data_IF_405201365217
#
_entry.id   IF_405201365217
#
_cell.length_a   1.000
_cell.length_b   1.000
_cell.length_c   1.000
_cell.angle_alpha   90.00
_cell.angle_beta   90.00
_cell.angle_gamma   90.00
#
_symmetry.space_group_name_H-M   'P 1'
#
loop_
_entity.id
_entity.type
_entity.pdbx_description
1 polymer ?
#
# COMPACT_ATOMS: atom_id res chain seq x y z
N UNK A 1 -45.19 11.07 9.84
CA UNK A 1 -44.14 11.02 9.47
C UNK A 1 -42.63 11.01 10.25
N UNK A 2 -42.35 9.73 9.48
CA UNK A 2 -41.22 9.15 10.33
C UNK A 2 -40.05 9.62 9.81
N UNK A 3 -39.12 10.22 10.35
CA UNK A 3 -37.56 10.46 10.24
C UNK A 3 -36.62 9.80 10.46
N UNK A 4 -36.94 9.06 9.13
CA UNK A 4 -35.37 7.80 9.24
C UNK A 4 -34.11 8.42 8.96
N UNK A 5 -33.34 8.24 10.27
CA UNK A 5 -31.91 9.09 10.03
C UNK A 5 -31.36 8.15 9.28
N UNK A 6 -30.21 8.68 8.30
CA UNK A 6 -29.21 8.03 7.42
C UNK A 6 -28.23 7.10 8.85
N UNK A 7 -28.20 5.96 8.13
CA UNK A 7 -26.96 4.91 8.73
C UNK A 7 -25.66 5.63 8.87
N UNK A 8 -25.10 5.70 9.74
CA UNK A 8 -23.40 5.89 9.07
C UNK A 8 -22.93 4.44 8.85
N UNK A 9 -22.26 4.48 7.81
CA UNK A 9 -21.88 3.34 6.98
C UNK A 9 -20.22 3.27 7.64
N UNK A 10 -20.71 2.75 8.95
CA UNK A 10 -19.26 2.04 9.61
C UNK A 10 -18.64 1.12 8.37
N UNK A 11 -17.36 1.09 7.90
CA UNK A 11 -16.66 0.13 7.37
C UNK A 11 -16.68 -0.52 8.08
N UNK A 12 -17.11 -2.24 7.68
CA UNK A 12 -16.58 -3.37 8.41
C UNK A 12 -15.68 -3.75 8.27
N UNK A 13 -14.57 -3.28 9.56
CA UNK A 13 -13.27 -4.06 9.49
C UNK A 13 -13.47 -5.24 9.75
N UNK A 14 -13.55 -6.20 9.36
CA UNK A 14 -13.41 -7.45 9.16
C UNK A 14 -12.05 -7.90 9.38
N UNK A 15 -11.44 -7.96 10.84
CA UNK A 15 -9.89 -8.99 11.68
C UNK A 15 -10.67 -10.52 11.32
N UNK A 16 -9.59 -10.77 10.52
CA UNK A 16 -9.77 -12.56 10.35
C UNK A 16 -9.44 -12.92 11.55
N UNK A 17 -9.41 -13.63 12.33
CA UNK A 17 -9.33 -13.92 13.65
C UNK A 17 -7.73 -14.26 13.58
N UNK A 18 -6.89 -13.61 14.68
CA UNK A 18 -5.28 -14.56 14.94
C UNK A 18 -5.23 -15.76 14.87
N UNK A 19 -4.66 -16.29 13.59
CA UNK A 19 -4.15 -17.96 13.42
C UNK A 19 -3.03 -17.78 14.68
N UNK A 20 -3.46 -18.83 15.66
CA UNK A 20 -2.95 -19.50 16.92
C UNK A 20 -1.44 -19.52 16.17
N UNK A 21 -0.14 -19.03 16.53
CA UNK A 21 1.45 -19.29 15.87
C UNK A 21 1.57 -21.04 15.53
N UNK A 22 0.90 -21.38 14.45
CA UNK A 22 1.91 -22.17 13.56
C UNK A 22 3.18 -22.28 14.07
N UNK A 23 3.94 -23.24 14.17
CA UNK A 23 5.02 -23.32 14.07
C UNK A 23 5.64 -22.64 12.45
N UNK A 24 6.65 -22.42 12.27
CA UNK A 24 7.16 -22.51 11.24
C UNK A 24 6.96 -23.64 9.77
N UNK A 25 5.88 -23.78 9.44
CA UNK A 25 5.74 -24.44 8.06
C UNK A 25 6.71 -24.21 7.83
N UNK A 26 7.82 -25.14 7.06
CA UNK A 26 8.79 -25.57 6.18
C UNK A 26 8.52 -24.74 5.19
N UNK A 27 9.39 -23.34 5.28
CA UNK A 27 9.07 -22.27 3.82
C UNK A 27 9.16 -23.07 2.99
N UNK A 28 7.94 -23.27 2.58
CA UNK A 28 8.47 -24.10 0.59
C UNK A 28 9.08 -23.17 -0.28
N UNK A 29 10.20 -22.94 -0.61
CA UNK A 29 10.85 -22.40 -1.80
C UNK A 29 9.72 -22.28 -2.74
N UNK A 30 9.24 -21.30 -2.91
CA UNK A 30 8.41 -20.60 -3.61
C UNK A 30 9.04 -20.15 -5.58
N UNK A 31 8.65 -20.90 -6.42
CA UNK A 31 8.88 -20.70 -7.79
C UNK A 31 9.47 -19.25 -8.08
N UNK A 32 11.06 -19.01 -7.73
CA UNK A 32 11.61 -17.57 -8.06
C UNK A 32 11.39 -16.90 -9.84
N UNK A 33 11.08 -18.03 -10.09
CA UNK A 33 10.34 -17.58 -11.83
C UNK A 33 9.11 -16.60 -11.49
N UNK A 34 8.24 -17.61 -10.92
CA UNK A 34 6.85 -17.10 -10.73
C UNK A 34 6.73 -15.72 -9.74
N UNK A 35 7.94 -15.87 -8.83
CA UNK A 35 7.92 -14.12 -8.01
C UNK A 35 7.88 -13.31 -9.29
N UNK A 36 9.19 -13.04 -10.18
CA UNK A 36 9.94 -12.52 -11.02
C UNK A 36 8.86 -12.19 -11.80
N UNK A 37 7.51 -12.63 -12.44
CA UNK A 37 6.88 -12.61 -13.70
C UNK A 37 5.76 -12.25 -12.78
N UNK A 38 5.26 -12.28 -11.66
CA UNK A 38 4.62 -11.54 -10.68
C UNK A 38 4.69 -10.38 -10.30
N UNK A 39 5.79 -10.04 -10.48
CA UNK A 39 6.66 -8.29 -9.90
C UNK A 39 6.53 -7.83 -11.25
N UNK A 40 7.12 -8.03 -12.14
CA UNK A 40 7.11 -7.33 -13.30
C UNK A 40 5.67 -7.13 -14.51
N UNK A 41 5.22 -7.81 -14.26
CA UNK A 41 3.30 -7.81 -14.32
C UNK A 41 3.29 -6.79 -13.82
N UNK A 42 2.86 -6.72 -12.15
CA UNK A 42 2.41 -5.68 -11.49
C UNK A 42 3.03 -4.46 -11.30
N UNK A 43 4.54 -4.58 -11.56
CA UNK A 43 5.02 -3.04 -12.44
C UNK A 43 4.45 -2.41 -13.95
N UNK A 44 4.00 -3.18 -14.35
CA UNK A 44 3.76 -2.91 -15.50
C UNK A 44 5.02 -3.20 -16.64
N UNK A 45 6.30 -3.96 -15.91
CA UNK A 45 7.07 -4.09 -17.34
C UNK A 45 7.00 -5.58 -18.19
N UNK A 46 6.13 -6.45 -17.60
CA UNK A 46 5.47 -7.24 -18.43
C UNK A 46 3.93 -7.20 -18.52
N UNK A 47 3.47 -7.78 -19.85
CA UNK A 47 2.22 -8.18 -20.06
C UNK A 47 1.67 -9.16 -19.54
N UNK A 48 0.50 -9.34 -19.04
CA UNK A 48 -0.06 -10.79 -18.74
C UNK A 48 0.16 -11.67 -19.43
N UNK A 49 -0.05 -11.55 -20.54
CA UNK A 49 -0.07 -12.31 -21.62
C UNK A 49 1.62 -13.43 -22.28
N UNK A 50 2.50 -12.37 -21.60
CA UNK A 50 3.82 -12.25 -21.77
C UNK A 50 3.92 -13.31 -20.32
N UNK A 51 3.87 -12.87 -18.97
CA UNK A 51 3.84 -13.50 -18.29
C UNK A 51 3.80 -15.19 -18.23
N UNK A 52 2.00 -15.02 -18.55
CA UNK A 52 1.36 -16.59 -18.79
C UNK A 52 1.90 -17.46 -19.82
N UNK A 53 2.73 -16.85 -21.28
CA UNK A 53 3.37 -17.19 -21.81
C UNK A 53 4.71 -18.08 -21.30
N UNK A 54 5.61 -17.21 -20.75
CA UNK A 54 6.73 -17.37 -20.29
C UNK A 54 6.49 -18.42 -19.47
N UNK A 55 5.37 -18.95 -17.76
CA UNK A 55 5.04 -19.51 -17.28
C UNK A 55 5.33 -21.04 -17.92
N UNK A 56 4.10 -20.72 -19.10
CA UNK A 56 3.67 -22.09 -19.76
C UNK A 56 4.61 -22.61 -20.77
N UNK A 57 6.00 -21.82 -20.97
CA UNK A 57 6.96 -22.58 -21.75
C UNK A 57 8.04 -22.80 -20.54
N UNK A 58 8.40 -22.60 -19.31
CA UNK A 58 9.31 -23.23 -18.46
C UNK A 58 8.67 -24.20 -18.10
N UNK A 59 7.02 -24.42 -17.47
CA UNK A 59 6.73 -25.72 -17.24
C UNK A 59 6.38 -26.70 -18.28
N UNK A 60 6.29 -26.03 -20.10
CA UNK A 60 6.65 -27.50 -20.85
C UNK A 60 8.14 -28.07 -20.80
N UNK A 61 9.48 -27.25 -20.41
CA UNK A 61 10.62 -27.65 -20.58
C UNK A 61 10.67 -28.79 -19.13
N UNK A 62 10.26 -27.75 -18.02
CA UNK A 62 10.17 -29.22 -16.82
C UNK A 62 9.52 -30.57 -17.45
N UNK A 63 8.49 -30.31 -17.57
CA UNK A 63 7.91 -31.80 -18.38
C UNK A 63 9.05 -32.95 -19.18
N UNK A 64 9.41 -31.97 -20.09
CA UNK A 64 10.18 -32.46 -21.18
C UNK A 64 11.41 -33.05 -20.17
N UNK A 65 12.32 -32.37 -18.94
CA UNK A 65 13.21 -32.91 -18.65
C UNK A 65 12.92 -34.08 -17.86
N UNK A 66 11.17 -34.52 -16.90
CA UNK A 66 10.99 -34.84 -16.37
C UNK A 66 10.74 -36.19 -17.52
N UNK A 67 10.03 -36.19 -18.44
CA UNK A 67 10.07 -37.17 -19.64
C UNK A 67 11.05 -37.84 -20.32
N UNK A 68 12.14 -37.31 -20.22
CA UNK A 68 13.07 -37.88 -20.59
C UNK A 68 14.77 -38.06 -19.71
N UNK A 69 14.15 -38.20 -18.15
CA UNK A 69 14.97 -37.87 -17.46
C UNK A 69 14.62 -39.19 -16.39
N UNK A 70 14.63 -40.58 -16.56
CA UNK A 70 13.80 -41.10 -15.54
C UNK A 70 14.29 -41.08 -14.10
N UNK A 71 15.47 -39.91 -14.02
CA UNK A 71 15.79 -39.89 -12.58
C UNK A 71 15.42 -38.70 -11.77
N UNK A 72 14.60 -38.20 -12.91
CA UNK A 72 14.28 -36.99 -12.33
C UNK A 72 12.44 -37.09 -11.91
N UNK A 73 11.73 -36.60 -11.00
CA UNK A 73 10.91 -36.47 -10.45
C UNK A 73 10.00 -35.07 -10.41
N UNK A 74 8.61 -34.84 -10.55
CA UNK A 74 7.99 -33.46 -10.09
C UNK A 74 8.37 -33.01 -8.63
N UNK A 75 8.12 -33.93 -7.46
CA UNK A 75 8.77 -33.71 -6.46
C UNK A 75 9.89 -32.76 -6.18
N UNK A 76 11.01 -32.98 -7.11
CA UNK A 76 12.77 -32.42 -7.09
C UNK A 76 12.80 -30.98 -7.78
N UNK A 77 11.43 -30.49 -8.01
CA UNK A 77 11.49 -28.49 -8.75
C UNK A 77 10.60 -28.25 -7.60
N UNK A 78 10.01 -28.89 -6.68
CA UNK A 78 9.99 -28.73 -5.08
C UNK A 78 7.99 -27.59 -5.74
N UNK A 79 7.70 -26.37 -5.09
CA UNK A 79 6.43 -25.64 -5.40
C UNK A 79 6.28 -25.31 -6.47
N UNK A 80 5.92 -25.42 -7.84
CA UNK A 80 5.69 -24.99 -9.11
C UNK A 80 4.09 -24.49 -9.13
N UNK A 81 3.40 -24.63 -7.45
CA UNK A 81 1.60 -24.20 -7.65
C UNK A 81 1.75 -22.80 -8.46
N UNK A 82 2.44 -21.60 -7.77
CA UNK A 82 1.77 -20.51 -8.49
C UNK A 82 2.00 -20.13 -10.11
N UNK A 83 3.77 -20.82 -10.43
CA UNK A 83 4.08 -21.00 -11.65
C UNK A 83 2.86 -21.76 -12.41
N UNK A 84 2.27 -22.67 -11.79
CA UNK A 84 1.06 -23.10 -12.88
C UNK A 84 0.02 -22.40 -12.85
N UNK A 85 -0.54 -21.56 -11.37
CA UNK A 85 -1.27 -21.21 -11.84
C UNK A 85 -1.16 -19.48 -12.76
N UNK A 86 0.11 -18.82 -13.49
CA UNK A 86 0.44 -17.98 -14.00
C UNK A 86 -0.12 -18.49 -15.55
N UNK A 87 0.88 -19.50 -15.67
CA UNK A 87 -0.04 -20.33 -16.94
C UNK A 87 -1.12 -20.67 -17.29
N UNK A 88 -1.82 -20.91 -16.16
CA UNK A 88 -3.47 -21.15 -16.61
C UNK A 88 -4.01 -19.65 -16.87
N UNK A 89 -3.61 -18.52 -16.45
CA UNK A 89 -4.17 -17.87 -17.02
C UNK A 89 -4.74 -17.50 -17.96
N UNK A 90 -6.04 -17.14 -18.63
CA UNK A 90 -6.32 -17.05 -19.66
C UNK A 90 -6.75 -18.30 -20.17
N UNK A 91 -7.02 -19.20 -19.65
CA UNK A 91 -7.51 -20.59 -20.19
C UNK A 91 -6.48 -21.67 -20.38
N UNK A 92 -5.25 -21.13 -20.44
CA UNK A 92 -4.05 -21.69 -20.46
C UNK A 92 -3.36 -20.85 -22.12
N UNK A 93 -4.05 -19.43 -21.76
CA UNK A 93 -3.23 -18.69 -23.22
C UNK A 93 -4.35 -18.62 -24.11
N UNK A 94 -5.66 -19.38 -24.40
CA UNK A 94 -6.38 -19.53 -25.37
C UNK A 94 -7.30 -18.69 -25.85
N UNK A 95 -6.98 -17.50 -24.28
CA UNK A 95 -8.12 -16.04 -24.28
C UNK A 95 -7.12 -14.88 -23.63
N UNK A 96 -5.84 -14.46 -24.55
CA UNK A 96 -5.65 -13.62 -23.78
C UNK A 96 -5.61 -12.29 -22.93
N UNK A 97 -7.14 -11.99 -23.82
CA UNK A 97 -7.75 -11.23 -23.28
C UNK A 97 -8.31 -10.95 -21.65
N UNK A 98 -8.29 -12.94 -21.18
CA UNK A 98 -8.42 -12.99 -20.14
C UNK A 98 -7.25 -12.89 -18.99
N UNK A 99 -6.20 -12.46 -19.58
CA UNK A 99 -4.89 -12.92 -18.57
C UNK A 99 -4.37 -12.16 -17.83
N UNK A 100 -4.95 -10.94 -17.90
CA UNK A 100 -4.93 -9.43 -16.87
C UNK A 100 -5.96 -9.83 -16.08
N UNK A 101 -7.26 -10.10 -16.04
CA UNK A 101 -8.26 -9.97 -15.09
C UNK A 101 -8.03 -11.35 -14.32
N UNK A 102 -7.65 -12.74 -14.84
CA UNK A 102 -7.07 -13.73 -14.21
C UNK A 102 -5.46 -13.58 -13.39
N UNK A 103 -4.80 -13.14 -13.81
CA UNK A 103 -3.72 -12.36 -12.96
C UNK A 103 -4.24 -11.37 -11.93
N UNK A 104 -4.91 -10.58 -11.83
CA UNK A 104 -5.62 -9.65 -10.61
C UNK A 104 -6.48 -10.55 -10.22
N UNK A 105 -6.79 -12.21 -10.12
CA UNK A 105 -7.87 -12.88 -9.31
C UNK A 105 -6.41 -12.97 -8.29
N UNK A 106 -5.53 -13.70 -9.44
CA UNK A 106 -4.19 -14.51 -8.33
C UNK A 106 -3.65 -13.94 -7.02
N UNK A 107 -3.67 -12.20 -7.69
CA UNK A 107 -3.20 -11.21 -6.49
C UNK A 107 -4.32 -11.04 -5.42
N UNK A 108 -5.19 -10.95 -5.66
CA UNK A 108 -6.52 -11.15 -4.88
C UNK A 108 -6.40 -11.76 -3.44
N UNK A 109 -6.18 -13.24 -4.36
CA UNK A 109 -6.48 -14.63 -3.10
C UNK A 109 -4.99 -14.35 -2.46
N UNK A 110 -3.60 -13.87 -3.20
CA UNK A 110 -2.32 -13.55 -2.18
C UNK A 110 -3.07 -12.48 -1.16
N UNK A 111 -3.50 -11.37 -1.51
CA UNK A 111 -2.96 -10.35 -0.37
C UNK A 111 -4.29 -9.56 -0.33
N UNK A 112 -4.95 -9.48 0.48
CA UNK A 112 -5.94 -8.27 1.02
C UNK A 112 -5.71 -7.09 1.19
N UNK A 113 -4.64 -6.10 0.48
CA UNK A 113 -4.41 -4.92 1.08
C UNK A 113 -5.90 -4.19 1.93
N UNK A 114 -5.15 -3.80 3.33
CA UNK A 114 -6.93 -3.06 3.67
C UNK A 114 -6.62 -1.42 2.91
N UNK A 115 -8.00 -1.73 2.50
CA UNK A 115 -8.73 -0.55 1.87
C UNK A 115 -9.45 0.32 2.87
N UNK A 116 -9.87 1.50 2.81
CA UNK A 116 -10.74 2.35 3.95
C UNK A 116 -11.46 3.33 2.97
N UNK A 117 -12.63 3.74 3.53
CA UNK A 117 -13.66 4.39 2.87
C UNK A 117 -13.93 5.82 3.07
N UNK A 118 -13.41 6.59 2.67
CA UNK A 118 -13.85 8.06 2.58
C UNK A 118 -14.94 9.21 1.85
N UNK A 119 -15.81 9.66 2.46
CA UNK A 119 -16.32 10.55 1.91
C UNK A 119 -15.48 11.91 1.12
N UNK A 120 -15.36 12.44 -0.10
CA UNK A 120 -14.74 13.22 -0.35
C UNK A 120 -15.39 14.22 -1.31
N UNK A 121 -15.69 15.51 -1.41
CA UNK A 121 -16.06 16.45 -1.99
C UNK A 121 -15.56 16.44 -3.65
N UNK A 122 -15.80 15.88 -4.73
CA UNK A 122 -15.20 15.89 -6.00
C UNK A 122 -16.59 16.52 -6.56
N UNK A 123 -16.27 17.22 -7.90
CA UNK A 123 -16.63 17.65 -8.79
C UNK A 123 -17.71 16.12 -9.42
N UNK A 124 -19.11 16.15 -10.05
CA UNK A 124 -19.70 15.42 -10.52
C UNK A 124 -19.32 14.65 -11.76
N UNK A 125 -18.95 15.78 -12.80
CA UNK A 125 -18.22 15.41 -13.87
C UNK A 125 -17.21 16.51 -14.61
N UNK A 126 -16.27 15.71 -15.29
CA UNK A 126 -15.30 17.27 -15.85
C UNK A 126 -15.71 18.14 -15.97
N UNK A 127 -15.53 19.55 -16.00
CA UNK A 127 -15.99 21.19 -16.32
C UNK A 127 -17.46 21.54 -15.48
N UNK A 128 -18.02 20.33 -14.44
CA UNK A 128 -19.36 20.82 -13.29
C UNK A 128 -18.79 21.86 -12.58
N UNK A 129 -19.44 22.91 -12.14
CA UNK A 129 -19.09 23.58 -10.98
C UNK A 129 -20.10 22.88 -9.78
N UNK A 130 -20.97 21.85 -10.36
CA UNK A 130 -21.90 20.48 -9.29
C UNK A 130 -20.98 19.78 -8.66
N UNK A 131 -21.01 19.97 -7.28
CA UNK A 131 -20.03 18.90 -6.75
C UNK A 131 -20.95 17.60 -5.37
N UNK A 132 -20.72 16.56 -5.53
CA UNK A 132 -21.26 15.73 -4.30
C UNK A 132 -19.80 14.89 -3.67
N UNK A 133 -20.25 14.63 -2.04
CA UNK A 133 -19.79 13.72 -1.39
C UNK A 133 -19.73 12.28 -1.99
N UNK A 134 -18.27 12.01 -2.56
CA UNK A 134 -18.70 10.71 -3.20
C UNK A 134 -17.06 9.68 -2.29
N UNK A 135 -17.98 8.25 -2.25
CA UNK A 135 -16.87 7.57 -1.42
C UNK A 135 -15.76 7.34 -2.12
N UNK A 136 -14.46 7.48 -1.57
CA UNK A 136 -13.25 7.31 -2.37
C UNK A 136 -12.43 6.40 -1.05
N UNK A 137 -11.50 5.42 -1.92
CA UNK A 137 -10.68 4.37 -1.27
C UNK A 137 -9.26 4.96 -1.22
N UNK A 138 -9.08 4.95 0.29
CA UNK A 138 -7.70 5.69 0.90
C UNK A 138 -6.79 3.82 1.35
N UNK A 139 -5.44 4.38 0.97
CA UNK A 139 -4.65 3.17 1.71
C UNK A 139 -4.16 4.00 2.41
N UNK A 140 -4.51 4.31 3.59
CA UNK A 140 -3.58 4.81 5.32
C UNK A 140 -2.79 4.19 5.31
N UNK A 141 -1.91 5.42 5.92
CA UNK A 141 -0.35 4.93 6.37
C UNK A 141 -0.11 4.41 7.73
N UNK A 142 -1.04 4.30 8.50
CA UNK A 142 -0.71 3.87 9.88
C UNK A 142 -1.48 2.27 9.62
N UNK A 143 -2.65 2.22 8.56
CA UNK A 143 -3.47 0.60 8.22
C UNK A 143 -2.44 0.24 7.43
N UNK A 144 -1.73 0.71 6.36
CA UNK A 144 -0.61 -0.14 5.75
C UNK A 144 0.41 -0.59 6.57
N UNK A 145 1.29 0.47 6.92
CA UNK A 145 2.29 0.48 8.11
C UNK A 145 2.22 -0.88 8.85
N UNK A 146 1.26 -0.80 9.74
CA UNK A 146 0.55 -1.81 10.97
C UNK A 146 0.51 -3.39 9.90
N UNK A 147 0.10 -3.54 8.60
CA UNK A 147 -0.44 -4.11 7.86
C UNK A 147 1.27 -5.37 6.97
N UNK A 148 1.61 -4.74 6.67
CA UNK A 148 3.02 -4.97 5.99
C UNK A 148 4.17 -5.31 7.61
N UNK A 149 3.97 -4.50 8.77
CA UNK A 149 4.84 -5.32 9.60
C UNK A 149 3.87 -6.78 10.19
N UNK A 150 2.77 -6.71 9.89
CA UNK A 150 2.18 -7.93 10.28
C UNK A 150 2.31 -9.48 9.16
N UNK A 151 2.19 -9.10 8.29
CA UNK A 151 1.94 -10.24 6.95
C UNK A 151 3.40 -10.09 5.66
N UNK A 152 4.16 -9.16 5.85
CA UNK A 152 5.26 -8.81 4.59
C UNK A 152 6.04 -8.54 5.47
N UNK A 153 7.04 -9.49 6.50
CA UNK A 153 8.06 -9.08 6.93
C UNK A 153 9.29 -8.79 6.01
N UNK A 154 9.69 -9.92 4.68
CA UNK A 154 10.70 -9.21 3.57
C UNK A 154 10.56 -7.65 3.27
N UNK A 155 9.35 -7.61 2.66
CA UNK A 155 8.73 -6.12 2.83
C UNK A 155 9.43 -4.75 3.25
N UNK A 156 8.81 -4.88 4.69
CA UNK A 156 9.15 -4.98 5.95
C UNK A 156 10.62 -4.20 5.83
N UNK A 157 11.47 -5.52 6.14
CA UNK A 157 12.76 -4.69 6.17
C UNK A 157 13.99 -4.35 4.91
N UNK A 158 12.98 -4.61 3.75
CA UNK A 158 13.60 -4.10 2.57
C UNK A 158 13.12 -2.51 2.02
N UNK A 159 11.61 -2.31 2.73
CA UNK A 159 11.02 -1.04 2.44
C UNK A 159 10.96 -0.12 2.99
N UNK A 160 10.97 -0.37 4.49
CA UNK A 160 10.43 0.55 6.15
C UNK A 160 11.44 0.61 6.80
N UNK A 161 11.48 -0.53 7.32
CA UNK A 161 12.89 -0.41 8.42
C UNK A 161 13.69 -2.04 8.29
N UNK A 162 14.73 -1.70 7.82
CA UNK A 162 15.58 -3.12 7.80
C UNK A 162 16.31 -3.56 8.78
N UNK A 163 16.38 -2.57 10.35
CA UNK A 163 16.58 -2.97 11.18
C UNK A 163 16.60 -1.99 12.53
N UNK A 164 16.73 -2.34 13.45
CA UNK A 164 16.81 -1.22 14.93
C UNK A 164 18.23 -0.43 15.13
N UNK A 165 19.00 -1.04 14.37
CA UNK A 165 20.53 -0.05 14.53
C UNK A 165 20.47 1.02 13.26
N UNK A 166 19.95 0.55 12.24
CA UNK A 166 20.22 1.33 11.22
C UNK A 166 19.09 2.32 11.66
N UNK A 167 17.89 2.10 11.84
CA UNK A 167 17.51 3.43 12.35
C UNK A 167 17.70 4.23 13.78
N UNK A 168 18.75 3.55 14.66
CA UNK A 168 19.10 4.29 15.48
C UNK A 168 20.57 4.94 15.04
N UNK A 169 21.52 5.03 13.72
CA UNK A 169 22.33 5.63 12.97
C UNK A 169 21.77 6.45 12.58
N UNK A 170 20.64 6.35 11.65
CA UNK A 170 19.63 7.50 11.14
C UNK A 170 19.32 8.48 11.69
N UNK A 171 19.07 8.01 12.82
CA UNK A 171 18.55 9.66 14.05
C UNK A 171 20.05 10.26 14.64
N UNK A 172 21.04 9.42 14.47
CA UNK A 172 22.15 9.66 15.17
C UNK A 172 22.66 10.82 14.15
N UNK A 173 22.58 10.70 12.79
CA UNK A 173 23.12 10.90 11.88
C UNK A 173 22.19 12.72 11.53
N UNK A 174 20.82 12.57 12.24
CA UNK A 174 20.10 13.83 12.07
C UNK A 174 20.13 14.48 13.61
N UNK A 175 21.13 14.34 14.46
CA UNK A 175 20.80 14.79 15.68
C UNK A 175 20.85 16.35 15.55
N UNK A 176 21.35 17.08 14.89
CA UNK A 176 22.07 17.86 14.66
C UNK A 176 20.81 18.89 13.75
N UNK A 177 20.25 17.96 13.13
CA UNK A 177 18.93 18.87 12.06
C UNK A 177 18.44 19.66 13.50
N UNK A 178 17.93 21.04 12.42
CA UNK A 178 16.99 22.17 13.56
C UNK A 178 15.56 21.43 13.84
N UNK A 179 15.10 20.68 12.89
CA UNK A 179 14.22 20.00 13.48
C UNK A 179 13.87 19.41 14.60
N UNK A 180 15.11 18.54 15.47
CA UNK A 180 15.18 17.93 16.06
C UNK A 180 15.18 18.75 17.77
N UNK A 181 15.30 20.28 17.73
CA UNK A 181 15.70 20.77 18.52
C UNK A 181 14.72 20.46 19.66
N UNK A 182 12.92 20.70 19.45
CA UNK A 182 12.23 20.58 20.40
C UNK A 182 11.45 19.09 19.60
N UNK A 183 11.72 18.42 18.76
CA UNK A 183 10.96 17.19 18.70
C UNK A 183 10.29 16.58 19.62
N UNK A 184 8.78 16.39 19.54
CA UNK A 184 8.36 15.71 21.01
C UNK A 184 8.89 14.04 20.74
N UNK A 185 8.88 13.61 19.72
CA UNK A 185 9.26 12.04 19.77
C UNK A 185 10.71 11.79 21.32
N UNK A 186 11.43 12.79 21.16
CA UNK A 186 12.38 12.54 21.96
C UNK A 186 11.86 12.24 23.81
N UNK A 187 11.15 12.55 23.86
CA UNK A 187 10.25 12.34 24.95
C UNK A 187 10.05 10.57 25.34
N UNK A 188 9.52 10.03 23.92
CA UNK A 188 9.60 8.26 24.02
C UNK A 188 10.62 7.21 24.24
N UNK A 189 10.14 6.59 25.33
CA UNK A 189 11.39 5.54 25.08
C UNK A 189 11.91 5.06 24.04
N UNK A 190 13.18 4.94 24.17
CA UNK A 190 14.13 3.91 22.89
C UNK A 190 13.89 4.27 21.69
N UNK A 191 13.18 6.01 21.24
CA UNK A 191 12.71 6.41 20.39
C UNK A 191 13.30 6.32 19.03
N UNK A 192 15.05 6.15 18.91
CA UNK A 192 15.68 6.49 17.88
C UNK A 192 15.69 5.02 17.54
N UNK A 193 15.77 3.31 17.88
CA UNK A 193 15.07 2.36 17.98
C UNK A 193 14.01 2.08 17.03
N UNK A 194 13.07 2.78 17.16
CA UNK A 194 11.26 2.48 17.22
C UNK A 194 10.40 3.56 16.41
N UNK A 195 11.19 4.95 15.93
CA UNK A 195 10.64 5.98 15.06
C UNK A 195 10.79 5.78 13.57
N UNK A 196 10.64 5.15 12.96
CA UNK A 196 10.62 5.11 11.64
C UNK A 196 10.22 6.26 10.71
N UNK A 197 11.41 7.17 10.06
CA UNK A 197 11.49 8.33 9.24
C UNK A 197 10.50 8.04 7.91
N UNK A 198 9.64 9.05 8.14
CA UNK A 198 8.74 8.96 6.89
C UNK A 198 8.34 10.30 6.44
N UNK A 199 8.66 9.94 4.42
CA UNK A 199 8.38 11.39 4.04
C UNK A 199 7.20 10.95 2.94
N UNK A 200 6.46 12.20 2.43
CA UNK A 200 4.92 12.09 1.68
C UNK A 200 6.18 12.52 0.74
N UNK A 201 5.53 12.15 -0.33
CA UNK A 201 5.41 12.55 -1.84
C UNK A 201 3.83 12.82 -2.54
N UNK A 202 4.03 13.87 -3.28
CA UNK A 202 2.83 14.30 -3.78
C UNK A 202 3.71 14.77 -5.46
N UNK A 203 2.67 14.29 -6.55
CA UNK A 203 2.81 14.43 -7.72
C UNK A 203 2.09 14.48 -8.68
N UNK A 204 2.06 15.65 -9.88
CA UNK A 204 0.51 15.41 -10.73
C UNK A 204 1.21 14.43 -12.13
N UNK A 205 0.61 13.05 -12.18
CA UNK A 205 1.31 12.37 -13.42
C UNK A 205 0.19 12.22 -14.70
N UNK A 206 1.20 12.38 -15.58
CA UNK A 206 0.28 12.40 -16.84
C UNK A 206 -0.44 11.32 -17.15
N UNK A 207 -1.52 11.44 -17.70
CA UNK A 207 -2.41 10.70 -17.75
C UNK A 207 -2.23 10.31 -19.55
N UNK A 208 -1.69 8.88 -19.47
CA UNK A 208 -1.74 8.32 -20.83
C UNK A 208 -2.95 6.95 -21.24
N UNK A 209 -3.29 7.06 -22.68
CA UNK A 209 -4.23 5.92 -22.78
C UNK A 209 -5.59 6.16 -23.26
N UNK A 210 -6.47 6.02 -22.80
CA UNK A 210 -8.05 6.55 -23.01
C UNK A 210 -8.67 7.55 -21.54
N UNK A 211 -7.69 7.22 -20.76
CA UNK A 211 -8.16 8.27 -19.75
C UNK A 211 -7.45 9.09 -19.92
N UNK A 212 -6.63 9.61 -21.15
CA UNK A 212 -6.14 11.12 -21.47
C UNK A 212 -7.54 12.38 -22.25
N UNK A 213 -8.30 11.33 -22.53
CA UNK A 213 -9.91 12.12 -23.26
C UNK A 213 -10.25 12.96 -22.57
N UNK A 214 -10.33 11.96 -21.06
CA UNK A 214 -10.75 12.79 -19.50
C UNK A 214 -10.33 13.54 -18.95
N UNK A 215 -9.22 13.45 -18.23
CA UNK A 215 -8.10 13.89 -18.05
C UNK A 215 -6.59 14.15 -17.95
N UNK A 216 -6.23 15.46 -18.23
CA UNK A 216 -4.99 15.53 -18.65
C UNK A 216 -3.59 15.13 -18.00
N UNK A 217 -4.14 14.79 -16.21
CA UNK A 217 -3.48 14.05 -15.24
C UNK A 217 -4.00 13.98 -14.28
N UNK A 218 -3.38 13.42 -13.21
CA UNK A 218 -3.79 12.33 -12.03
C UNK A 218 -3.03 13.18 -10.85
N UNK A 219 -3.43 13.54 -9.88
CA UNK A 219 -2.94 14.27 -8.93
C UNK A 219 -2.69 12.30 -8.28
N UNK A 220 -1.11 11.89 -7.67
CA UNK A 220 -0.80 10.80 -6.68
C UNK A 220 -0.32 11.60 -5.43
N UNK A 221 -1.08 10.88 -4.26
CA UNK A 221 -0.06 11.07 -3.33
C UNK A 221 0.60 9.69 -2.78
N UNK A 222 1.70 9.69 -1.82
CA UNK A 222 2.42 8.44 -1.78
C UNK A 222 3.20 8.77 -0.13
N UNK A 223 3.56 7.58 -0.03
CA UNK A 223 4.85 7.90 1.38
C UNK A 223 5.61 6.63 1.53
N UNK A 224 6.84 7.16 1.72
CA UNK A 224 7.92 5.93 2.11
C UNK A 224 8.58 5.99 3.16
N UNK A 225 8.75 4.89 3.76
CA UNK A 225 10.04 5.23 4.64
C UNK A 225 11.97 5.97 3.91
N UNK A 226 12.22 6.76 4.70
CA UNK A 226 13.87 7.40 4.41
C UNK A 226 14.30 6.13 4.76
N UNK A 227 14.48 4.86 4.83
CA UNK A 227 15.53 3.45 4.90
C UNK A 227 14.95 2.62 4.41
N UNK A 228 14.53 3.27 3.24
CA UNK A 228 14.04 1.96 2.06
C UNK A 228 14.71 2.08 0.85
N UNK A 229 15.13 1.17 0.53
CA UNK A 229 16.42 0.83 -0.26
C UNK A 229 15.42 0.26 -1.84
N UNK A 230 16.26 0.63 -2.78
CA UNK A 230 15.95 0.51 -4.18
C UNK A 230 15.34 1.83 -5.33
N UNK A 231 14.76 1.23 -5.60
CA UNK A 231 13.88 1.85 -6.99
C UNK A 231 12.79 2.95 -6.61
N UNK A 232 12.79 4.30 -6.78
CA UNK A 232 11.54 4.64 -6.36
C UNK A 232 10.37 4.36 -6.60
N UNK A 233 10.18 3.30 -7.23
CA UNK A 233 8.95 2.62 -7.69
C UNK A 233 8.50 1.49 -6.29
N UNK A 234 10.33 1.19 -6.11
CA UNK A 234 9.99 0.08 -5.13
C UNK A 234 9.33 0.26 -3.86
N UNK A 235 9.47 1.29 -3.22
CA UNK A 235 9.30 1.82 -1.55
C UNK A 235 8.30 2.80 -1.97
N UNK A 236 8.19 3.46 -2.36
CA UNK A 236 7.05 4.30 -2.76
C UNK A 236 5.49 3.50 -2.57
N UNK A 237 4.84 3.86 -1.27
CA UNK A 237 3.69 3.32 -0.83
C UNK A 237 2.24 4.57 -1.14
N UNK A 238 1.37 4.16 -2.29
CA UNK A 238 -0.11 5.06 -2.85
C UNK A 238 -0.86 4.93 -1.47
N UNK A 239 -1.10 6.45 -1.27
CA UNK A 239 -1.95 6.60 0.07
C UNK A 239 -3.67 6.83 -1.15
N UNK A 240 -3.21 7.67 -2.28
CA UNK A 240 -4.49 7.80 -2.80
C UNK A 240 -4.46 8.30 -4.61
N UNK A 241 -5.28 8.31 -5.45
CA UNK A 241 -4.80 8.90 -6.32
C UNK A 241 -6.52 9.57 -6.91
N UNK A 242 -6.34 10.73 -7.81
CA UNK A 242 -7.71 11.74 -7.95
C UNK A 242 -7.18 12.08 -9.23
N UNK A 243 -8.18 11.50 -10.31
CA UNK A 243 -8.21 12.97 -11.51
C UNK A 243 -8.28 14.23 -11.30
N UNK A 244 -6.94 14.86 -11.45
CA UNK A 244 -7.15 16.73 -11.00
C UNK A 244 -8.28 17.39 -11.67
N UNK A 245 -8.99 16.67 -13.19
CA UNK A 245 -9.94 17.13 -13.48
C UNK A 245 -11.52 17.14 -12.40
N UNK A 246 -11.16 16.29 -11.63
CA UNK A 246 -12.71 16.56 -10.77
C UNK A 246 -11.88 17.28 -9.35
N UNK A 247 -11.23 17.26 -9.05
CA UNK A 247 -10.87 18.17 -8.16
C UNK A 247 -11.87 19.37 -7.69
N UNK A 248 -12.50 19.68 -6.71
CA UNK A 248 -13.25 20.71 -6.56
C UNK A 248 -12.41 21.48 -5.47
N UNK A 249 -11.78 22.75 -5.96
CA UNK A 249 -11.00 24.54 -5.88
C UNK A 249 -11.57 25.15 -4.50
N UNK A 250 -13.03 24.73 -4.29
CA UNK A 250 -13.56 25.46 -3.73
C UNK A 250 -13.11 26.12 -2.17
N UNK A 251 -13.65 26.99 -1.56
CA UNK A 251 -13.25 27.63 -0.19
C UNK A 251 -13.39 26.61 1.21
N UNK A 252 -13.00 26.63 2.41
CA UNK A 252 -13.91 25.67 3.53
C UNK A 252 -13.71 24.37 3.29
N UNK A 253 -14.32 23.69 4.09
CA UNK A 253 -14.66 22.09 4.22
C UNK A 253 -14.94 21.42 3.13
N UNK A 254 -15.24 22.02 1.64
CA UNK A 254 -15.67 21.31 0.42
C UNK A 254 -14.76 21.33 -0.41
N UNK A 255 -13.39 21.84 -0.05
CA UNK A 255 -12.00 21.54 -1.06
C UNK A 255 -11.80 20.17 -0.91
N UNK A 256 -11.26 19.86 -2.17
CA UNK A 256 -11.56 18.37 -2.23
C UNK A 256 -9.85 18.16 -1.92
N UNK A 257 -8.86 19.20 -1.81
CA UNK A 257 -7.63 19.17 -1.27
C UNK A 257 -7.10 18.77 0.17
N UNK A 258 -7.98 19.97 1.02
CA UNK A 258 -8.10 19.89 2.10
C UNK A 258 -9.10 18.80 3.01
N UNK A 259 -9.90 18.24 2.36
CA UNK A 259 -10.32 17.10 3.12
C UNK A 259 -9.51 16.11 2.61
N UNK A 260 -8.67 15.56 1.68
CA UNK A 260 -7.50 14.65 1.39
C UNK A 260 -6.14 15.29 2.50
N UNK A 261 -5.79 16.22 2.46
CA UNK A 261 -4.77 16.61 3.45
C UNK A 261 -5.61 16.49 4.49
N UNK A 262 -6.61 16.18 5.23
CA UNK A 262 -7.36 15.63 6.56
C UNK A 262 -7.42 14.80 6.77
N UNK A 263 -7.44 14.05 6.04
CA UNK A 263 -7.61 12.23 6.22
C UNK A 263 -6.20 11.77 6.28
N UNK A 264 -5.33 12.51 5.48
CA UNK A 264 -3.81 12.02 5.38
C UNK A 264 -2.99 12.58 6.56
N UNK A 265 -3.42 13.64 7.13
CA UNK A 265 -2.77 14.11 8.45
C UNK A 265 -3.60 13.29 9.92
N UNK A 266 -4.64 12.94 9.90
CA UNK A 266 -4.95 12.28 10.65
C UNK A 266 -4.57 10.68 10.79
N UNK A 267 -4.52 9.96 9.55
CA UNK A 267 -3.83 8.88 9.59
C UNK A 267 -2.29 8.75 10.09
N UNK A 268 -1.77 10.18 9.52
CA UNK A 268 -0.42 10.08 10.06
C UNK A 268 0.07 10.64 11.35
N UNK A 269 -1.17 11.08 12.46
CA UNK A 269 -1.11 11.51 13.57
C UNK A 269 -1.21 10.19 14.17
N UNK A 270 -1.95 9.23 13.82
CA UNK A 270 -1.98 7.68 14.45
C UNK A 270 -0.98 7.26 14.29
N UNK A 271 0.10 7.08 13.04
CA UNK A 271 0.91 6.70 12.93
C UNK A 271 1.58 6.82 13.66
N UNK A 272 1.90 8.26 14.11
CA UNK A 272 2.83 9.20 15.09
C UNK A 272 2.62 8.21 16.33
N UNK A 273 1.67 8.41 16.99
CA UNK A 273 1.14 7.85 18.00
C UNK A 273 1.42 6.38 18.40
N UNK A 274 1.66 5.00 16.79
CA UNK A 274 2.19 4.33 17.36
C UNK A 274 0.67 3.51 17.87
N UNK A 275 -0.53 3.91 17.06
CA UNK A 275 -1.80 3.00 17.73
C UNK A 275 -2.80 2.92 16.80
N UNK A 276 -3.31 1.81 17.37
CA UNK A 276 -4.91 2.19 16.34
C UNK A 276 -5.64 3.29 16.62
N UNK A 277 -6.52 4.29 15.81
CA UNK A 277 -7.31 5.04 16.00
C UNK A 277 -8.27 4.76 17.14
N UNK A 278 -8.53 5.96 18.23
CA UNK A 278 -9.62 6.06 19.01
C UNK A 278 -10.83 6.78 18.63
N UNK A 279 -10.63 7.72 17.91
CA UNK A 279 -11.39 8.54 16.83
C UNK A 279 -11.56 8.71 15.06
N UNK A 280 -12.63 9.32 14.36
CA UNK A 280 -12.43 9.13 13.40
C UNK A 280 -12.36 10.42 12.74
N UNK A 281 -11.71 10.68 11.72
CA UNK A 281 -11.49 11.39 10.96
C UNK A 281 -12.18 12.84 11.06
N UNK A 282 -13.64 12.67 11.67
CA UNK A 282 -14.34 13.59 12.21
C UNK A 282 -14.44 13.98 13.50
N UNK A 283 -13.47 13.19 14.11
CA UNK A 283 -13.41 12.99 15.64
C UNK A 283 -14.43 12.03 16.29
N UNK A 284 -15.49 11.23 16.10
CA UNK A 284 -16.59 10.65 16.51
C UNK A 284 -15.47 9.27 17.02
N UNK A 285 -15.97 9.03 18.20
CA UNK A 285 -15.41 7.91 18.96
C UNK A 285 -15.48 6.68 18.23
N UNK A 286 -14.32 5.63 18.04
CA UNK A 286 -14.23 4.69 17.45
C UNK A 286 -14.51 3.41 18.52
N UNK A 287 -15.79 2.65 18.89
CA UNK A 287 -15.83 1.62 19.80
C UNK A 287 -15.10 0.39 19.44
N UNK A 288 -14.48 0.16 18.17
CA UNK A 288 -13.83 -1.23 18.45
C UNK A 288 -12.61 -1.71 18.98
N UNK A 289 -12.85 -3.36 19.42
CA UNK A 289 -12.05 -3.15 20.79
C UNK A 289 -10.42 -3.39 20.13
N UNK A 290 -10.27 -2.84 19.23
CA UNK A 290 -9.00 -2.77 18.77
C UNK A 290 -8.66 -1.19 18.74
N UNK A 291 -9.20 -0.36 19.19
CA UNK A 291 -8.97 1.25 19.37
C UNK A 291 -7.90 1.44 20.37
N UNK A 292 -6.88 2.35 20.24
CA UNK A 292 -6.05 2.51 21.02
C UNK A 292 -5.08 1.18 21.45
N UNK A 293 -4.96 0.30 20.09
CA UNK A 293 -4.02 -0.65 20.91
C UNK A 293 -2.37 -0.29 19.81
N UNK A 294 -1.43 -1.30 20.01
CA UNK A 294 -0.41 -0.79 19.41
C UNK A 294 -0.87 -1.28 17.70
N UNK A 295 -0.11 -0.33 16.86
CA UNK A 295 0.07 -0.73 15.35
C UNK A 295 1.14 -1.95 15.14
N UNK A 296 1.93 -1.84 15.84
CA UNK A 296 3.24 -2.95 15.46
C UNK A 296 3.77 -3.36 16.79
N UNK A 297 3.65 -4.35 17.23
CA UNK A 297 4.63 -5.40 18.42
C UNK A 297 3.22 -5.44 19.18
N UNK A 298 3.90 -5.61 20.52
CA UNK A 298 3.21 -6.07 22.10
C UNK A 298 4.06 -5.20 23.12
N UNK A 299 3.34 -4.70 24.34
CA UNK A 299 4.14 -3.72 25.59
C UNK A 299 4.92 -2.86 24.85
N UNK A 300 4.91 -1.85 23.99
CA UNK A 300 5.25 -0.66 23.88
C UNK A 300 6.11 -0.59 23.71
N UNK A 301 7.23 -1.55 22.58
CA UNK A 301 8.17 -1.80 21.77
C UNK A 301 7.77 -1.84 20.57
N UNK A 302 7.03 -1.43 19.94
CA UNK A 302 6.56 -1.32 18.74
C UNK A 302 6.92 0.08 18.44
N UNK A 303 6.76 -0.07 16.49
CA UNK A 303 7.43 0.84 15.69
C UNK A 303 6.21 2.26 16.01
N UNK A 304 7.08 3.41 15.51
CA UNK A 304 5.78 4.35 15.36
C UNK A 304 6.59 4.87 13.68
N UNK A 305 5.41 5.78 13.34
CA UNK A 305 6.25 7.10 11.75
C UNK A 305 6.29 7.87 12.48
N UNK A 306 7.18 8.87 11.61
CA UNK A 306 7.68 10.05 12.16
C UNK A 306 7.55 10.75 10.48
N UNK A 307 6.76 11.65 10.30
CA UNK A 307 6.96 12.86 9.24
C UNK A 307 8.23 13.37 9.29
N UNK A 308 9.13 13.08 8.55
CA UNK A 308 10.20 13.96 8.21
C UNK A 308 10.86 14.52 7.29
N UNK A 309 9.97 14.36 6.16
CA UNK A 309 9.79 14.57 4.98
C UNK A 309 9.05 15.00 3.91
N UNK A 310 8.63 15.97 2.94
CA UNK A 310 7.69 16.17 1.90
C UNK A 310 8.61 15.98 0.84
N UNK A 311 8.30 15.34 -0.11
CA UNK A 311 9.09 15.75 -1.49
C UNK A 311 8.37 15.83 -2.71
N UNK A 312 8.69 15.97 -3.35
CA UNK A 312 7.65 16.60 -4.77
C UNK A 312 8.92 17.81 -5.53
N UNK A 313 7.97 18.17 -6.68
CA UNK A 313 8.53 18.75 -7.48
C UNK A 313 8.28 20.34 -6.63
N UNK A 314 8.79 21.45 -7.13
CA UNK A 314 8.24 22.24 -6.70
C UNK A 314 6.83 23.15 -6.98
N UNK A 315 6.28 23.13 -8.02
CA UNK A 315 5.42 23.58 -8.72
C UNK A 315 4.45 22.81 -8.38
N UNK A 316 4.56 21.24 -8.07
CA UNK A 316 3.32 20.99 -6.69
C UNK A 316 3.18 21.40 -5.50
N UNK A 317 4.50 21.53 -5.11
CA UNK A 317 4.59 22.11 -3.50
C UNK A 317 3.96 23.08 -3.46
N UNK A 318 3.82 23.98 -4.37
CA UNK A 318 3.34 25.80 -4.47
C UNK A 318 1.85 25.52 -4.91
N UNK A 319 1.09 24.33 -4.99
CA UNK A 319 0.24 24.54 -5.22
C UNK A 319 -0.83 23.88 -4.62
N UNK A 320 -0.15 22.87 -3.84
CA UNK A 320 -0.71 22.12 -2.78
C UNK A 320 -0.79 22.18 -1.67
N UNK A 321 0.06 22.57 -1.02
CA UNK A 321 0.78 23.36 0.47
C UNK A 321 0.40 25.20 0.71
#
# INVERSE_FOLDING_TARGET
MDRRRPSAGGGVWQRKARHDAAEPANIAVESELAESLMRDWAWGELSATSAQATAAMALRDVHRLIATNKHVHMDDFGHLSKLEAIAATGAHGTHPNHCHRDMVALVGEISEIPRTQFKVPLKVRPGSSVRAWMDQVFLLPHVLFSWVFSNCQKSWKARICPDRDTLEAFWNSQAQHPSMDAHPMKGRRNWKRRAVPIALHGDDVPVTGCGKVWSKSMRAISWCSMLGTGSTVNFNFLIYALFTVLAFEGFGPHNTNRRIFQIIAWSLYWLYLGKWPTSDVDGHPIEDAWAGSPLTGSNGDGFFGVLWGIKGDLEYLAKVL
#
